data_IF_288795556896
#
_entry.id   IF_288795556896
#
_cell.length_a   1.000
_cell.length_b   1.000
_cell.length_c   1.000
_cell.angle_alpha   90.00
_cell.angle_beta   90.00
_cell.angle_gamma   90.00
#
_symmetry.space_group_name_H-M   'P 1'
#
loop_
_entity.id
_entity.type
_entity.pdbx_description
1 polymer ?
#
# COMPACT_ATOMS: atom_id res chain seq x y z
N UNK A 1 -11.84 -10.06 4.74
CA UNK A 1 -10.75 -9.02 5.56
C UNK A 1 -11.46 -7.70 5.41
N UNK A 2 -11.06 -6.70 5.84
CA UNK A 2 -11.65 -5.32 5.92
C UNK A 2 -10.92 -4.38 4.85
N UNK A 3 -11.57 -3.57 3.78
CA UNK A 3 -10.81 -3.12 2.74
C UNK A 3 -10.93 -1.69 3.64
N UNK A 4 -9.73 -1.02 2.82
CA UNK A 4 -9.98 0.81 2.52
C UNK A 4 -9.71 1.43 1.23
N UNK A 5 -10.02 2.60 1.05
CA UNK A 5 -9.41 2.73 -0.12
C UNK A 5 -9.25 4.30 0.20
N UNK A 6 -8.18 4.90 -0.49
CA UNK A 6 -7.25 6.11 0.00
C UNK A 6 -6.17 6.37 -0.48
N UNK A 7 -5.78 7.62 0.10
CA UNK A 7 -4.04 7.87 -0.73
C UNK A 7 -3.13 7.17 0.42
N UNK A 8 -2.23 7.38 -0.55
CA UNK A 8 -0.80 6.40 0.57
C UNK A 8 0.33 7.26 0.15
N UNK A 9 1.30 7.03 0.78
CA UNK A 9 2.45 8.10 0.71
C UNK A 9 3.81 7.15 0.21
N UNK A 10 4.32 7.32 -0.81
CA UNK A 10 5.39 6.98 -1.53
C UNK A 10 6.72 7.08 -0.35
N UNK A 11 7.84 6.85 -0.33
CA UNK A 11 9.00 7.27 0.53
C UNK A 11 9.85 6.08 0.30
N UNK A 12 11.17 7.25 0.23
CA UNK A 12 12.34 5.88 -0.13
C UNK A 12 13.04 5.95 1.46
N UNK A 13 12.65 6.74 2.36
CA UNK A 13 13.13 6.71 3.55
C UNK A 13 12.88 5.73 4.59
N UNK A 14 12.98 4.74 4.71
CA UNK A 14 11.94 3.74 5.11
C UNK A 14 12.47 3.71 6.76
N UNK A 15 13.46 4.40 7.47
CA UNK A 15 13.97 4.81 8.37
C UNK A 15 13.84 5.84 9.45
N UNK A 16 12.96 6.90 8.37
CA UNK A 16 12.54 8.51 8.67
C UNK A 16 11.04 8.63 8.43
N UNK A 17 9.88 7.75 7.85
CA UNK A 17 8.87 7.99 7.66
C UNK A 17 7.84 8.88 8.76
N UNK A 18 8.87 8.26 10.28
CA UNK A 18 8.14 8.20 11.49
C UNK A 18 7.28 9.77 11.39
N UNK A 19 9.03 10.32 11.09
CA UNK A 19 9.08 12.09 11.13
C UNK A 19 7.63 12.63 10.41
N UNK A 20 7.47 12.03 9.34
CA UNK A 20 6.60 12.74 8.32
C UNK A 20 5.30 11.99 8.32
N UNK A 21 5.19 11.28 9.46
CA UNK A 21 3.94 10.68 9.79
C UNK A 21 2.39 11.52 10.48
N UNK A 22 2.71 12.32 10.80
CA UNK A 22 2.33 13.57 11.73
C UNK A 22 1.67 14.45 9.99
N UNK A 23 2.44 15.02 9.46
CA UNK A 23 1.80 15.11 8.29
C UNK A 23 0.88 14.58 7.12
N UNK A 24 1.04 13.13 7.33
CA UNK A 24 0.63 12.46 6.09
C UNK A 24 -0.99 11.87 6.75
N UNK A 25 -1.14 12.04 7.94
CA UNK A 25 -2.27 11.63 8.87
C UNK A 25 -3.31 13.09 8.50
N UNK A 26 -2.92 14.47 8.83
CA UNK A 26 -3.53 15.52 8.71
C UNK A 26 -4.16 15.50 6.96
N UNK A 27 -3.55 14.65 5.86
CA UNK A 27 -3.82 14.97 4.78
C UNK A 27 -4.42 13.58 4.65
N UNK A 28 -5.04 13.05 5.27
CA UNK A 28 -5.99 11.29 5.34
C UNK A 28 -5.02 10.37 4.19
N UNK A 29 -3.75 10.33 4.76
CA UNK A 29 -3.20 9.32 3.50
C UNK A 29 -3.46 8.00 5.10
N UNK A 30 -3.75 7.22 4.20
CA UNK A 30 -3.99 5.93 5.29
C UNK A 30 -3.02 4.52 5.05
N UNK A 31 -1.60 4.87 4.49
CA UNK A 31 -0.48 4.02 4.42
C UNK A 31 0.20 4.18 3.81
N UNK A 32 1.71 3.90 3.97
CA UNK A 32 3.76 3.98 3.80
C UNK A 32 3.82 3.03 2.80
N UNK A 33 4.38 3.49 2.05
CA UNK A 33 5.30 2.24 0.83
C UNK A 33 6.09 2.95 0.05
N UNK A 34 6.82 2.18 -1.02
CA UNK A 34 7.92 2.84 -1.17
C UNK A 34 7.72 3.08 -3.20
N UNK A 35 6.86 2.23 -3.41
CA UNK A 35 6.59 2.06 -5.19
C UNK A 35 5.53 3.28 -6.01
N UNK A 36 4.33 2.89 -5.05
CA UNK A 36 3.09 3.15 -6.08
C UNK A 36 3.41 4.53 -6.33
N UNK A 37 4.27 5.93 -6.11
CA UNK A 37 4.00 7.38 -7.13
C UNK A 37 5.06 6.92 -8.07
N UNK A 38 6.10 6.32 -7.91
CA UNK A 38 6.77 5.47 -9.32
C UNK A 38 5.90 4.98 -10.24
N UNK A 39 5.32 3.93 -10.23
CA UNK A 39 4.27 2.89 -10.65
C UNK A 39 3.32 4.04 -11.19
N UNK A 40 2.85 4.94 -10.88
CA UNK A 40 1.51 5.68 -10.76
C UNK A 40 1.94 6.75 -12.37
N UNK A 41 2.93 7.22 -11.80
CA UNK A 41 3.75 8.25 -12.19
C UNK A 41 4.52 7.43 -13.50
N UNK A 42 4.37 6.35 -13.85
CA UNK A 42 5.14 5.46 -14.94
C UNK A 42 3.50 5.60 -16.19
N UNK A 43 2.87 4.94 -15.06
CA UNK A 43 1.46 4.65 -16.10
C UNK A 43 1.11 6.06 -16.50
N UNK A 44 0.98 6.98 -15.91
CA UNK A 44 0.25 8.49 -16.67
C UNK A 44 1.20 8.98 -17.57
N UNK A 45 2.57 8.20 -17.63
CA UNK A 45 3.41 9.19 -18.70
C UNK A 45 3.70 8.14 -20.12
N UNK A 46 3.76 6.52 -19.71
CA UNK A 46 3.57 5.57 -20.88
C UNK A 46 2.16 5.49 -21.21
N UNK A 47 1.05 6.01 -20.70
CA UNK A 47 -0.01 5.55 -21.22
C UNK A 47 -0.54 4.22 -20.52
N UNK A 48 -0.21 3.19 -19.39
CA UNK A 48 -0.94 2.45 -19.26
C UNK A 48 -1.68 2.06 -18.08
N UNK A 49 -2.42 1.03 -17.83
CA UNK A 49 -2.93 1.24 -16.65
C UNK A 49 -2.41 0.64 -15.51
N UNK A 50 -2.34 1.56 -14.03
CA UNK A 50 -2.03 0.55 -13.25
C UNK A 50 -2.84 0.67 -11.73
N UNK A 51 -3.02 -0.06 -10.67
CA UNK A 51 -3.63 0.12 -9.61
C UNK A 51 -2.43 -0.63 -8.73
N UNK A 52 -2.65 -0.75 -7.63
CA UNK A 52 -2.23 -1.40 -6.66
C UNK A 52 -3.30 -1.87 -5.33
N UNK A 53 -2.74 -2.97 -4.48
CA UNK A 53 -3.34 -3.19 -3.40
C UNK A 53 -2.07 -3.64 -2.55
N UNK A 54 -2.48 -3.03 -1.40
CA UNK A 54 -1.34 -2.70 0.26
C UNK A 54 -2.11 -3.87 0.95
N UNK A 55 -1.13 -4.64 1.53
CA UNK A 55 -1.39 -5.13 2.99
C UNK A 55 -0.77 -4.36 4.22
N UNK A 56 -1.27 -4.14 4.84
CA UNK A 56 -1.03 -3.20 6.06
C UNK A 56 -0.80 -4.53 7.04
N UNK A 57 0.69 -4.29 7.13
CA UNK A 57 1.27 -5.43 7.88
C UNK A 57 2.28 -4.85 9.63
N UNK A 58 1.88 -3.58 9.79
CA UNK A 58 2.25 -2.42 10.69
C UNK A 58 1.71 -1.25 10.93
N UNK A 59 1.54 -0.69 11.60
CA UNK A 59 0.83 0.67 12.05
C UNK A 59 2.54 1.23 12.68
N UNK A 60 2.44 2.45 12.37
CA UNK A 60 3.86 3.61 12.93
C UNK A 60 3.33 4.00 14.08
N UNK A 61 1.86 4.35 14.85
CA UNK A 61 1.25 5.21 15.54
C UNK A 61 1.76 4.48 16.70
N UNK A 62 1.52 2.83 16.30
CA UNK A 62 1.22 2.47 17.87
C UNK A 62 2.53 1.45 17.73
N UNK A 63 2.66 1.06 16.63
CA UNK A 63 4.08 0.15 16.20
C UNK A 63 3.70 -1.39 16.53
N UNK A 64 2.22 -1.91 16.03
CA UNK A 64 2.37 -2.72 15.96
C UNK A 64 2.34 -3.25 14.77
N UNK A 65 3.14 -4.62 14.80
CA UNK A 65 3.12 -5.62 14.05
C UNK A 65 2.36 -6.83 13.74
N UNK A 66 2.21 -7.35 12.35
CA UNK A 66 1.67 -8.56 12.56
C UNK A 66 2.61 -9.89 12.50
N UNK A 67 1.94 -10.80 13.00
CA UNK A 67 3.31 -12.26 12.94
C UNK A 67 3.82 -12.61 11.65
N UNK A 68 4.55 -13.29 11.79
CA UNK A 68 5.12 -13.44 9.94
C UNK A 68 3.96 -15.05 9.31
N UNK A 69 3.43 -15.47 10.63
CA UNK A 69 3.06 -16.71 9.82
C UNK A 69 1.13 -16.31 9.51
N UNK A 70 1.40 -14.76 10.11
CA UNK A 70 -0.18 -13.88 9.66
C UNK A 70 -0.42 -13.21 8.24
N UNK A 71 0.99 -13.28 8.41
CA UNK A 71 1.40 -12.34 6.99
C UNK A 71 1.09 -13.49 5.91
N UNK A 72 2.24 -14.42 5.72
CA UNK A 72 1.49 -15.86 4.94
C UNK A 72 0.31 -15.87 4.37
N UNK A 73 -0.67 -16.26 5.48
CA UNK A 73 -2.03 -16.17 5.11
C UNK A 73 -2.89 -15.27 4.47
N UNK A 74 -2.16 -14.12 4.68
CA UNK A 74 -3.12 -12.77 4.31
C UNK A 74 -2.40 -12.42 2.72
N UNK A 75 -1.34 -12.58 2.58
CA UNK A 75 -0.21 -12.25 1.26
C UNK A 75 -1.12 -13.76 0.10
N UNK A 76 -1.21 -14.71 0.52
CA UNK A 76 -2.08 -16.01 -0.16
C UNK A 76 -3.60 -15.03 -1.01
N UNK A 77 -3.96 -13.73 -0.05
CA UNK A 77 -5.47 -13.62 0.09
C UNK A 77 -5.68 -12.19 -0.97
N UNK A 78 -4.62 -11.55 -0.62
CA UNK A 78 -3.90 -10.10 -1.16
C UNK A 78 -3.74 -10.39 -2.91
N UNK A 79 -2.82 -11.76 -2.89
CA UNK A 79 -2.66 -11.58 -4.66
C UNK A 79 -3.63 -12.30 -5.26
N UNK A 80 -4.54 -13.15 -4.51
CA UNK A 80 -5.72 -14.02 -5.21
C UNK A 80 -6.95 -12.93 -5.38
N UNK A 81 -6.88 -12.01 -4.84
CA UNK A 81 -7.63 -10.94 -5.16
C UNK A 81 -7.11 -9.99 -6.29
N UNK A 82 -5.95 -9.60 -6.07
CA UNK A 82 -4.83 -8.65 -7.12
C UNK A 82 -5.20 -9.34 -8.67
N UNK A 83 -4.76 -10.81 -8.52
CA UNK A 83 -4.75 -11.38 -10.07
C UNK A 83 -6.27 -11.39 -10.25
N UNK A 84 -7.28 -11.79 -9.75
CA UNK A 84 -8.91 -11.74 -10.30
C UNK A 84 -8.98 -10.48 -10.63
N UNK A 85 -9.09 -9.48 -10.26
CA UNK A 85 -8.64 -7.95 -10.57
C UNK A 85 -8.69 -7.73 -11.60
N UNK A 86 -6.80 -8.03 -11.85
CA UNK A 86 -6.20 -8.00 -13.46
C UNK A 86 -6.87 -8.41 -14.44
N UNK A 87 -7.68 -10.04 -14.47
CA UNK A 87 -8.44 -10.38 -15.46
C UNK A 87 -10.05 -10.15 -15.69
N UNK A 88 -10.53 -9.42 -14.65
CA UNK A 88 -11.45 -8.23 -14.71
C UNK A 88 -11.65 -7.26 -15.15
N UNK A 89 -10.40 -6.32 -15.51
CA UNK A 89 -10.72 -5.15 -16.00
C UNK A 89 -10.32 -5.47 -17.60
N UNK A 90 -11.93 -4.71 -18.09
CA UNK A 90 -12.26 -4.84 -19.25
C UNK A 90 -10.92 -3.62 -19.88
#
# INVERSE_FOLDING_TARGET
>A
FRVFRGLVASSDAFHAEEEYSRRWRKLNIIGVEMECATLFTLARLRGFRAAAVLMVIDNLEDGTAMKLDEIRDFEEKALKTALKALTEIK
#
